data_IF_013183999219
#
_entry.id   IF_013183999219
#
_cell.length_a   1.000
_cell.length_b   1.000
_cell.length_c   1.000
_cell.angle_alpha   90.00
_cell.angle_beta   90.00
_cell.angle_gamma   90.00
#
_symmetry.space_group_name_H-M   'P 1'
#
loop_
_entity.id
_entity.type
_entity.pdbx_description
1 polymer ?
#
# COMPACT_ATOMS: atom_id res chain seq x y z
N UNK A 1 -7.51 -33.74 14.95
CA UNK A 1 -6.85 -33.43 15.93
C UNK A 1 -6.71 -32.04 16.12
N UNK A 2 -7.03 -31.59 16.89
CA UNK A 2 -7.15 -29.80 17.43
C UNK A 2 -6.10 -29.25 17.32
N UNK A 3 -5.71 -28.49 16.45
CA UNK A 3 -4.34 -27.59 16.77
C UNK A 3 -4.64 -26.88 17.54
N UNK A 4 -3.10 -26.85 17.93
CA UNK A 4 -2.80 -26.37 19.35
C UNK A 4 -2.38 -24.58 18.57
N UNK A 5 -2.80 -23.78 19.43
CA UNK A 5 -2.58 -22.40 19.33
C UNK A 5 -1.07 -21.91 18.90
N UNK A 6 -0.18 -22.61 19.73
CA UNK A 6 1.21 -22.22 19.13
C UNK A 6 1.63 -23.18 17.93
N UNK A 7 0.87 -23.95 17.72
CA UNK A 7 0.74 -24.65 15.97
C UNK A 7 0.02 -23.63 15.10
N UNK A 8 -0.24 -22.81 15.22
CA UNK A 8 -1.25 -22.12 14.12
C UNK A 8 -0.87 -21.73 14.25
N UNK A 9 0.42 -20.01 15.19
CA UNK A 9 0.85 -19.18 14.77
C UNK A 9 2.38 -19.12 14.04
N UNK A 10 2.60 -21.10 13.57
CA UNK A 10 3.82 -21.53 13.23
C UNK A 10 3.66 -21.36 11.90
N UNK A 11 2.44 -21.64 11.46
CA UNK A 11 1.93 -21.77 10.08
C UNK A 11 2.02 -20.13 9.10
N UNK A 12 2.47 -20.79 7.88
CA UNK A 12 2.35 -19.53 6.89
C UNK A 12 1.07 -19.59 6.36
N UNK A 13 0.65 -18.45 5.83
CA UNK A 13 -0.52 -17.96 4.89
C UNK A 13 -0.18 -17.60 3.56
N UNK A 14 -0.21 -18.58 2.48
CA UNK A 14 0.05 -17.91 0.89
C UNK A 14 -0.79 -17.05 0.13
N UNK A 15 -0.19 -15.83 0.01
CA UNK A 15 -1.04 -14.93 -0.88
C UNK A 15 -0.81 -15.10 -2.34
N UNK A 16 -1.55 -15.59 -3.40
CA UNK A 16 -1.14 -15.80 -4.86
C UNK A 16 -1.72 -13.98 -5.56
N UNK A 17 -0.74 -13.62 -6.08
CA UNK A 17 -1.17 -12.37 -7.07
C UNK A 17 -1.56 -12.65 -8.35
N UNK A 18 -2.53 -11.61 -9.01
CA UNK A 18 -3.06 -11.76 -10.55
C UNK A 18 -1.88 -12.63 -11.34
N UNK A 19 -0.87 -12.56 -11.11
CA UNK A 19 0.37 -12.56 -12.01
C UNK A 19 0.63 -14.45 -11.46
N UNK A 20 0.16 -15.00 -10.66
CA UNK A 20 0.29 -16.19 -10.42
C UNK A 20 1.38 -16.80 -9.18
N UNK A 21 2.21 -15.36 -8.69
CA UNK A 21 3.46 -15.46 -7.86
C UNK A 21 3.02 -15.76 -6.56
N UNK A 22 3.32 -16.60 -5.84
CA UNK A 22 3.22 -16.54 -4.55
C UNK A 22 3.82 -16.02 -3.21
N UNK A 23 3.19 -15.49 -2.31
CA UNK A 23 3.94 -14.85 -1.68
C UNK A 23 3.63 -15.44 0.02
N UNK A 24 4.09 -15.84 0.88
CA UNK A 24 4.11 -16.31 2.13
C UNK A 24 4.03 -15.48 2.99
N UNK A 25 3.57 -15.13 3.89
CA UNK A 25 3.21 -14.17 5.10
C UNK A 25 2.96 -15.30 6.52
N UNK A 26 3.36 -15.01 8.07
CA UNK A 26 3.22 -15.71 9.05
C UNK A 26 1.78 -15.45 9.26
N UNK A 27 1.08 -16.57 9.65
CA UNK A 27 -0.10 -16.67 9.65
C UNK A 27 -0.99 -15.80 11.15
N UNK A 28 -0.32 -15.80 12.23
CA UNK A 28 -0.45 -14.84 13.13
C UNK A 28 -0.07 -13.02 12.70
N UNK A 29 0.77 -12.90 11.90
CA UNK A 29 1.05 -11.31 11.42
C UNK A 29 -0.26 -11.56 10.25
N UNK A 30 -0.49 -12.30 9.36
CA UNK A 30 -1.74 -11.89 8.51
C UNK A 30 -3.05 -11.86 9.15
N UNK A 31 -3.56 -12.63 10.49
CA UNK A 31 -4.42 -12.07 11.29
C UNK A 31 -4.47 -11.15 12.07
N UNK A 32 -3.20 -10.39 12.52
CA UNK A 32 -2.67 -9.04 12.95
C UNK A 32 -3.55 -8.10 12.53
N UNK A 33 -2.74 -8.20 11.41
CA UNK A 33 -2.97 -6.89 9.98
C UNK A 33 -4.04 -6.46 8.95
N UNK A 34 -4.84 -7.66 8.61
CA UNK A 34 -5.89 -7.98 7.76
C UNK A 34 -7.08 -8.89 7.78
N UNK A 35 -8.31 -8.59 7.62
CA UNK A 35 -9.63 -9.53 7.99
C UNK A 35 -9.48 -11.19 6.46
N UNK A 36 -8.12 -11.22 5.63
CA UNK A 36 -8.11 -12.05 4.54
C UNK A 36 -7.90 -13.26 5.16
N UNK A 37 -7.88 -14.02 6.79
CA UNK A 37 -8.03 -15.08 7.37
C UNK A 37 -9.50 -15.66 7.24
N UNK A 38 -10.60 -15.03 6.89
CA UNK A 38 -12.32 -15.01 7.02
C UNK A 38 -12.51 -15.95 6.40
N UNK A 39 -12.20 -17.16 6.25
CA UNK A 39 -13.32 -18.28 5.71
C UNK A 39 -13.49 -19.58 5.36
N UNK A 40 -12.49 -19.99 4.54
CA UNK A 40 -12.31 -21.67 4.18
C UNK A 40 -11.49 -22.69 4.89
N UNK A 41 -10.39 -22.02 6.04
CA UNK A 41 -9.49 -23.19 6.63
C UNK A 41 -8.07 -23.81 5.89
N UNK A 42 -8.51 -23.26 4.33
CA UNK A 42 -6.70 -23.29 3.44
C UNK A 42 -5.91 -21.94 3.92
N UNK A 43 -4.82 -22.01 4.02
CA UNK A 43 -3.55 -21.21 4.39
C UNK A 43 -3.65 -20.85 3.03
N UNK A 44 -4.49 -20.03 1.67
CA UNK A 44 -4.06 -19.68 0.93
C UNK A 44 -5.19 -18.60 0.32
N UNK A 45 -5.29 -17.98 -0.61
CA UNK A 45 -5.57 -17.00 -1.06
C UNK A 45 -5.16 -16.48 -2.75
N UNK A 46 -5.63 -17.07 -3.73
CA UNK A 46 -5.71 -16.09 -4.75
C UNK A 46 -6.75 -14.54 -5.26
N UNK A 47 -5.63 -13.17 -5.43
CA UNK A 47 -6.28 -12.36 -4.97
C UNK A 47 -5.73 -11.65 -6.74
N UNK A 48 -6.69 -10.83 -7.23
CA UNK A 48 -6.45 -9.81 -8.40
C UNK A 48 -5.49 -8.64 -8.20
N UNK A 49 -4.63 -8.84 -7.42
CA UNK A 49 -4.14 -8.05 -7.23
C UNK A 49 -2.27 -7.99 -7.29
N UNK A 50 -1.43 -7.19 -7.78
CA UNK A 50 -0.06 -7.17 -8.47
C UNK A 50 0.34 -7.55 -7.30
N UNK A 51 1.61 -8.48 -7.86
CA UNK A 51 2.93 -9.11 -6.79
C UNK A 51 3.33 -7.95 -6.47
N UNK A 52 3.40 -6.89 -6.86
CA UNK A 52 4.18 -6.01 -6.03
C UNK A 52 3.64 -5.17 -4.98
N UNK A 53 1.80 -4.93 -5.66
CA UNK A 53 1.03 -4.72 -3.80
C UNK A 53 1.03 -5.36 -2.79
N UNK A 54 1.63 -6.88 -2.99
CA UNK A 54 1.29 -7.62 -2.07
C UNK A 54 2.65 -7.49 -1.34
N UNK A 55 3.66 -7.15 -2.08
CA UNK A 55 5.25 -7.47 -1.72
C UNK A 55 5.56 -5.94 -0.78
N UNK A 56 4.60 -4.77 -0.92
CA UNK A 56 4.46 -3.64 -0.29
C UNK A 56 3.58 -3.85 0.80
N UNK A 57 2.82 -4.48 0.75
CA UNK A 57 1.68 -5.05 1.88
C UNK A 57 2.88 -5.87 2.86
N UNK A 58 3.49 -6.80 2.35
CA UNK A 58 4.23 -7.36 3.47
C UNK A 58 5.73 -6.56 3.90
N UNK A 59 6.29 -5.48 2.76
CA UNK A 59 7.22 -4.72 3.86
C UNK A 59 6.45 -3.86 4.75
N UNK A 60 5.19 -3.29 4.48
CA UNK A 60 4.37 -2.46 5.91
C UNK A 60 4.52 -3.49 7.17
N UNK A 61 4.30 -4.79 7.07
CA UNK A 61 4.29 -5.71 8.02
C UNK A 61 5.85 -5.77 8.97
N UNK A 62 6.68 -6.15 8.04
CA UNK A 62 8.13 -6.31 8.36
C UNK A 62 8.77 -5.24 8.79
N UNK A 63 8.26 -4.04 8.41
CA UNK A 63 9.60 -3.08 8.56
C UNK A 63 8.63 -1.71 8.63
N UNK A 64 7.35 -1.86 8.55
CA UNK A 64 6.34 -0.57 9.00
C UNK A 64 6.21 0.58 7.96
N UNK A 65 6.90 0.38 7.22
CA UNK A 65 7.14 1.45 6.14
C UNK A 65 6.52 0.55 4.52
N UNK A 66 7.12 1.35 3.19
CA UNK A 66 7.49 0.22 2.17
C UNK A 66 7.83 1.48 1.24
N UNK A 67 8.36 0.75 -0.16
CA UNK A 67 8.97 1.24 -1.31
C UNK A 67 8.37 1.05 -2.90
N UNK A 68 8.41 1.82 -3.20
CA UNK A 68 7.64 1.45 -4.75
C UNK A 68 8.85 1.12 -5.63
N UNK A 69 8.23 -0.03 -6.14
CA UNK A 69 9.29 -1.10 -6.98
C UNK A 69 9.28 0.12 -8.02
N UNK A 70 10.72 -0.41 -9.23
CA UNK A 70 10.83 0.21 -10.30
C UNK A 70 10.16 -0.88 -11.09
N UNK A 71 8.86 -0.36 -11.71
CA UNK A 71 8.37 -1.48 -12.94
C UNK A 71 8.14 -0.52 -13.84
N UNK A 72 8.47 -1.08 -15.09
CA UNK A 72 8.25 -0.60 -16.52
C UNK A 72 6.64 -0.17 -16.37
N UNK A 73 6.12 -1.39 -16.28
CA UNK A 73 4.35 -1.19 -16.66
C UNK A 73 3.36 -0.64 -15.39
N UNK A 74 4.00 -0.39 -14.21
CA UNK A 74 3.16 -0.29 -13.42
C UNK A 74 3.81 1.09 -12.28
N UNK A 75 3.89 2.30 -12.77
CA UNK A 75 4.31 3.44 -12.30
C UNK A 75 4.39 3.63 -10.56
N UNK A 76 5.24 4.29 -10.05
CA UNK A 76 5.68 4.42 -8.52
C UNK A 76 3.97 4.54 -7.81
N UNK A 77 3.60 6.00 -8.91
CA UNK A 77 2.31 6.78 -8.33
C UNK A 77 1.05 5.73 -8.37
N UNK A 78 0.87 4.40 -8.96
CA UNK A 78 -0.23 4.25 -9.68
C UNK A 78 0.06 2.50 -8.28
N UNK A 79 0.90 2.43 -7.88
CA UNK A 79 1.73 1.26 -6.85
C UNK A 79 1.18 1.57 -5.54
N UNK A 80 1.28 3.37 -5.47
CA UNK A 80 1.06 3.57 -4.02
C UNK A 80 -0.63 3.65 -3.79
N UNK A 81 -1.55 4.39 -4.66
CA UNK A 81 -3.05 3.69 -4.43
C UNK A 81 -2.83 2.43 -4.93
N UNK A 82 -2.75 1.11 -5.33
CA UNK A 82 -2.94 0.21 -5.67
C UNK A 82 -2.97 -0.48 -4.21
N UNK A 83 -1.81 -0.25 -3.67
CA UNK A 83 -1.47 -0.45 -2.09
C UNK A 83 -2.81 -0.05 -0.82
N UNK A 84 -3.16 0.92 -1.01
CA UNK A 84 -4.03 1.77 -0.54
C UNK A 84 -5.58 0.94 -0.71
N UNK A 85 -5.76 0.68 -1.39
CA UNK A 85 -7.04 0.23 -2.53
C UNK A 85 -6.90 -1.18 -1.68
N UNK A 86 -5.68 -1.99 -1.81
CA UNK A 86 -5.94 -3.07 -1.00
C UNK A 86 -5.98 -3.06 0.19
N UNK A 87 -5.12 -2.41 1.11
CA UNK A 87 -5.01 -2.46 2.66
C UNK A 87 -6.83 -2.06 2.82
N UNK A 88 -7.36 -0.97 2.39
CA UNK A 88 -8.88 -1.21 2.80
C UNK A 88 -10.12 -2.19 2.01
N UNK A 89 -9.53 -2.40 1.28
CA UNK A 89 -10.43 -3.63 0.78
C UNK A 89 -10.47 -4.80 1.86
N UNK A 90 -9.30 -5.12 3.00
CA UNK A 90 -8.73 -6.03 3.43
C UNK A 90 -8.65 -5.70 5.15
N UNK A 91 -9.11 -4.57 4.89
CA UNK A 91 -9.43 -4.13 6.71
C UNK A 91 -8.15 -3.44 6.91
N UNK A 92 -7.15 -3.63 6.66
CA UNK A 92 -6.09 -3.61 6.99
C UNK A 92 -5.48 -2.32 7.97
N UNK A 93 -6.07 -1.71 8.84
CA UNK A 93 -6.38 -0.74 9.70
C UNK A 93 -4.56 -0.14 10.17
N UNK A 94 -4.00 -1.29 10.72
CA UNK A 94 -2.70 -1.04 10.80
C UNK A 94 -1.58 -0.87 10.11
N UNK A 95 -1.56 -1.55 8.91
CA UNK A 95 -1.07 -1.41 7.61
C UNK A 95 -1.45 0.00 6.88
N UNK A 96 -2.60 0.63 6.89
CA UNK A 96 -3.25 1.20 6.11
C UNK A 96 -2.79 2.79 7.14
N UNK A 97 -2.45 2.85 8.05
CA UNK A 97 -1.75 4.07 9.18
C UNK A 97 -0.63 4.05 9.01
N UNK A 98 0.21 2.96 8.80
CA UNK A 98 1.59 3.10 8.52
C UNK A 98 1.58 3.34 6.95
N UNK A 99 1.39 2.77 6.21
CA UNK A 99 1.13 3.52 4.27
C UNK A 99 1.26 5.09 4.51
N UNK A 100 -0.04 5.84 4.99
CA UNK A 100 -0.42 7.23 5.54
C UNK A 100 0.74 7.51 5.82
N UNK A 101 1.27 7.20 7.25
CA UNK A 101 2.54 7.39 7.95
C UNK A 101 3.72 8.14 6.82
N UNK A 102 3.88 6.73 6.08
CA UNK A 102 5.18 7.23 5.09
C UNK A 102 4.76 7.96 3.73
N UNK A 103 3.37 7.52 3.05
CA UNK A 103 3.42 8.64 2.88
C UNK A 103 3.33 10.24 2.76
N UNK A 104 2.92 10.57 3.86
CA UNK A 104 3.20 11.69 4.69
C UNK A 104 4.88 12.64 4.80
N UNK A 105 5.17 11.77 5.31
CA UNK A 105 6.94 11.58 5.25
C UNK A 105 7.29 11.88 3.90
N UNK A 106 7.28 11.07 2.81
CA UNK A 106 7.80 11.31 1.78
C UNK A 106 7.33 12.86 1.40
N UNK A 107 5.94 13.29 1.22
CA UNK A 107 5.81 14.48 0.92
C UNK A 107 6.21 15.48 1.55
N UNK A 108 6.62 15.22 2.75
CA UNK A 108 7.42 16.56 3.42
C UNK A 108 8.63 16.32 2.86
N UNK A 109 9.41 15.12 2.82
CA UNK A 109 10.61 15.27 1.86
C UNK A 109 11.03 15.45 0.59
N UNK A 110 9.52 15.60 -0.32
CA UNK A 110 9.51 16.34 -1.94
C UNK A 110 10.25 14.88 -2.22
N UNK A 111 10.28 14.04 -1.96
CA UNK A 111 9.84 12.52 -2.89
C UNK A 111 8.81 12.23 -3.96
N UNK A 112 7.60 12.51 -2.73
CA UNK A 112 6.65 12.36 -3.23
C UNK A 112 5.66 13.35 -3.56
N UNK A 113 4.78 13.51 -4.54
CA UNK A 113 3.65 14.63 -5.01
C UNK A 113 2.77 14.31 -3.32
N UNK A 114 2.17 15.97 -3.32
CA UNK A 114 1.32 15.65 -2.23
C UNK A 114 -0.42 15.25 -3.23
N UNK A 115 -0.17 15.43 -4.40
CA UNK A 115 -1.24 14.94 -5.14
C UNK A 115 -1.84 13.51 -4.22
N UNK A 116 -1.22 12.63 -3.89
CA UNK A 116 -0.98 11.01 -3.34
C UNK A 116 -1.92 11.42 -1.43
N UNK A 117 -1.47 12.43 -1.28
CA UNK A 117 -2.53 12.72 0.14
C UNK A 117 -4.12 12.73 -0.37
N UNK A 118 -4.32 14.27 -1.70
CA UNK A 118 -5.30 14.43 -2.42
C UNK A 118 -6.24 12.86 -2.73
N UNK A 119 -5.27 12.08 -2.98
CA UNK A 119 -6.32 11.16 -4.07
C UNK A 119 -6.19 10.06 -2.34
N UNK A 120 -6.03 9.86 -1.93
CA UNK A 120 -5.60 9.05 -0.29
C UNK A 120 -7.10 9.88 0.65
N UNK A 121 -7.20 10.82 0.77
CA UNK A 121 -8.04 11.46 1.50
C UNK A 121 -9.52 11.30 0.48
N UNK A 122 -9.48 11.42 -0.49
CA UNK A 122 -11.08 11.49 -1.58
C UNK A 122 -10.85 10.23 -1.52
N UNK A 123 -10.64 8.53 -1.52
CA UNK A 123 -10.51 8.04 -1.25
C UNK A 123 -10.89 7.34 -0.10
N UNK A 124 -10.44 7.36 1.13
CA UNK A 124 -10.64 7.29 2.54
C UNK A 124 -11.61 7.89 3.10
N UNK A 125 -12.49 8.50 2.53
CA UNK A 125 -13.37 9.71 3.12
C UNK A 125 -12.65 10.36 3.63
N UNK A 126 -11.12 10.79 3.97
CA UNK A 126 -10.30 11.47 5.21
C UNK A 126 -10.16 12.71 4.58
N UNK A 127 -11.03 14.05 4.63
CA UNK A 127 -11.03 15.09 3.93
C UNK A 127 -9.58 16.07 4.67
N UNK A 128 -9.08 15.41 6.07
CA UNK A 128 -7.78 15.82 6.69
C UNK A 128 -6.85 15.86 6.08
N UNK A 129 -6.40 14.59 4.82
CA UNK A 129 -5.64 14.59 4.24
C UNK A 129 -5.31 15.48 3.18
N UNK A 130 -6.71 15.63 2.01
CA UNK A 130 -6.87 16.52 1.35
C UNK A 130 -6.62 18.11 1.84
N UNK A 131 -7.10 18.27 3.09
CA UNK A 131 -6.73 19.84 3.81
C UNK A 131 -5.10 19.76 4.09
N UNK A 132 -4.58 18.87 4.32
CA UNK A 132 -3.01 18.20 4.07
C UNK A 132 -2.09 18.54 3.23
N UNK A 133 -2.73 18.40 2.23
CA UNK A 133 -2.45 18.26 0.80
C UNK A 133 -2.15 19.89 0.20
N UNK A 134 -3.06 20.28 0.20
CA UNK A 134 -3.94 21.85 0.28
C UNK A 134 -2.56 23.06 0.93
N UNK A 135 -2.52 22.72 2.28
CA UNK A 135 -1.67 23.23 3.03
C UNK A 135 -0.15 23.39 2.75
N UNK A 136 0.29 21.97 1.84
CA UNK A 136 1.27 21.89 1.14
C UNK A 136 2.07 23.19 0.75
N UNK A 137 3.24 23.44 0.75
CA UNK A 137 3.77 24.86 0.10
C UNK A 137 4.23 24.30 -1.08
N UNK A 138 3.88 25.60 -1.64
CA UNK A 138 3.42 25.36 -3.55
C UNK A 138 4.41 24.84 -4.33
N UNK A 139 5.87 24.90 -3.33
CA UNK A 139 7.18 24.46 -4.29
C UNK A 139 7.08 22.65 -4.67
N UNK A 140 6.41 22.07 -3.28
CA UNK A 140 6.04 20.90 -3.12
C UNK A 140 5.30 20.30 -4.28
N UNK A 141 4.75 20.86 -5.08
CA UNK A 141 3.57 20.87 -6.13
C UNK A 141 4.56 20.48 -7.35
N UNK A 142 5.77 20.87 -7.49
CA UNK A 142 6.59 21.04 -8.96
C UNK A 142 7.71 20.38 -8.64
N UNK A 143 8.73 20.44 -6.68
CA UNK A 143 9.36 19.77 -7.20
C UNK A 143 9.48 18.38 -6.43
N UNK A 144 9.19 17.21 -7.44
CA UNK A 144 9.25 15.95 -6.91
C UNK A 144 10.27 15.13 -8.16
N UNK A 145 10.35 14.02 -8.02
CA UNK A 145 10.98 13.12 -9.01
C UNK A 145 9.99 12.69 -9.91
N UNK A 146 10.22 12.69 -11.13
CA UNK A 146 9.46 12.42 -12.48
C UNK A 146 8.68 10.98 -12.63
N UNK A 147 9.47 9.99 -12.08
CA UNK A 147 8.79 9.00 -11.91
C UNK A 147 7.50 8.87 -11.13
N UNK A 148 7.28 9.80 -10.09
CA UNK A 148 5.81 9.75 -9.28
C UNK A 148 5.08 11.09 -10.03
N UNK A 149 5.44 11.48 -11.05
CA UNK A 149 4.25 11.73 -11.73
C UNK A 149 3.39 11.00 -12.44
N UNK A 150 1.96 11.24 -12.70
CA UNK A 150 0.71 10.48 -12.40
C UNK A 150 0.75 10.67 -14.39
N UNK A 151 0.70 9.37 -14.89
CA UNK A 151 0.58 9.33 -16.00
C UNK A 151 -0.76 10.14 -17.08
N UNK A 152 -0.57 10.64 -17.74
CA UNK A 152 -1.58 11.55 -18.12
C UNK A 152 -1.77 13.17 -17.60
N UNK A 153 -1.42 13.60 -16.50
CA UNK A 153 -1.21 14.83 -16.07
C UNK A 153 -0.09 15.44 -17.21
N UNK A 154 -0.41 16.24 -17.99
CA UNK A 154 0.42 17.06 -19.13
C UNK A 154 1.68 17.42 -18.74
N UNK A 155 2.89 17.00 -18.74
CA UNK A 155 4.32 17.31 -18.45
C UNK A 155 4.73 19.15 -19.19
N UNK A 156 3.44 19.61 -20.05
CA UNK A 156 2.96 20.61 -20.45
C UNK A 156 3.36 22.03 -19.18
N UNK A 157 2.74 21.52 -17.55
CA UNK A 157 3.36 22.57 -16.85
C UNK A 157 4.30 22.56 -15.93
N UNK A 158 5.49 22.87 -16.41
CA UNK A 158 6.69 23.22 -15.98
C UNK A 158 6.29 24.99 -15.82
N UNK A 159 6.10 24.79 -14.52
CA UNK A 159 6.37 26.51 -14.47
C UNK A 159 8.15 26.73 -13.79
#
# INVERSE_FOLDING_TARGET
>A
MPTTVPELLSQAFTLVSEEGVEISIPLYALMTWSTLTSGSGELKAQLDDKIVTLRQFKQLIDEQTFTPAETKDFPPFEQVLALLRFLDKFECDLAMRFALETVKDKVKQKEWPPLLLVVAGAFLDRPELCKQAYDAPAYTWADYPSDMHPKGLNSAYKY
#
